data_IF_668535033727
#
_entry.id   IF_668535033727
#
_cell.length_a   1.000
_cell.length_b   1.000
_cell.length_c   1.000
_cell.angle_alpha   90.00
_cell.angle_beta   90.00
_cell.angle_gamma   90.00
#
_symmetry.space_group_name_H-M   'P 1'
#
loop_
_entity.id
_entity.type
_entity.pdbx_description
1 polymer ?
#
# COMPACT_ATOMS: atom_id res chain seq x y z
N UNK A 1 17.91 19.98 4.10
CA UNK A 1 18.90 20.00 3.24
C UNK A 1 18.67 20.02 1.42
N UNK A 2 19.24 21.51 1.03
CA UNK A 2 19.11 21.96 -0.34
C UNK A 2 20.04 20.81 -1.50
N UNK A 3 20.61 20.17 -1.27
CA UNK A 3 21.06 18.56 -1.76
C UNK A 3 20.30 18.43 -3.05
N UNK A 4 20.38 18.44 -4.45
CA UNK A 4 20.56 17.94 -5.62
C UNK A 4 21.54 16.31 -5.69
N UNK A 5 20.62 15.75 -6.43
CA UNK A 5 21.59 14.52 -7.19
C UNK A 5 22.25 14.85 -8.40
N UNK A 6 23.56 14.29 -8.19
CA UNK A 6 24.48 14.21 -9.25
C UNK A 6 24.08 13.38 -10.39
N UNK A 7 24.29 13.57 -11.72
CA UNK A 7 23.86 12.41 -12.71
C UNK A 7 24.26 11.05 -12.38
N UNK A 8 25.42 10.67 -11.85
CA UNK A 8 26.13 9.42 -11.46
C UNK A 8 25.57 8.81 -10.28
N UNK A 9 24.57 9.13 -9.44
CA UNK A 9 24.45 8.85 -8.68
C UNK A 9 22.69 8.54 -8.99
N UNK A 10 22.32 8.37 -9.99
CA UNK A 10 20.98 8.25 -10.35
C UNK A 10 21.10 6.85 -11.32
N UNK A 11 20.45 6.04 -10.97
CA UNK A 11 20.19 4.40 -12.00
C UNK A 11 18.96 4.48 -12.28
N UNK A 12 18.63 3.97 -13.03
CA UNK A 12 17.56 2.94 -13.55
C UNK A 12 17.18 1.66 -13.23
N UNK A 13 15.72 1.85 -12.72
CA UNK A 13 15.41 0.70 -12.02
C UNK A 13 14.77 -0.19 -13.38
N UNK A 14 15.64 -0.40 -14.08
CA UNK A 14 14.89 -1.70 -15.42
C UNK A 14 14.68 -2.94 -14.58
N UNK A 15 13.30 -3.48 -15.06
CA UNK A 15 12.39 -4.25 -14.56
C UNK A 15 11.78 -4.90 -15.65
N UNK A 16 12.24 -6.03 -15.81
CA UNK A 16 11.28 -7.17 -16.55
C UNK A 16 9.93 -7.36 -15.55
N UNK A 17 8.79 -7.92 -16.47
CA UNK A 17 7.39 -7.98 -15.94
C UNK A 17 7.52 -9.07 -14.98
N UNK A 18 7.07 -8.73 -13.76
CA UNK A 18 6.58 -9.49 -12.55
C UNK A 18 8.24 -9.16 -11.60
N UNK A 19 8.77 -8.16 -12.10
CA UNK A 19 9.79 -7.42 -11.07
C UNK A 19 9.21 -6.29 -10.38
N UNK A 20 10.02 -6.45 -8.83
CA UNK A 20 9.24 -5.16 -7.92
C UNK A 20 10.47 -4.34 -7.50
N UNK A 21 10.28 -3.58 -7.23
CA UNK A 21 11.33 -2.36 -6.56
C UNK A 21 10.81 -2.00 -4.94
N UNK A 22 11.65 -2.02 -3.89
CA UNK A 22 11.25 -1.69 -2.90
C UNK A 22 11.67 -0.76 -2.57
N UNK A 23 11.62 0.12 -1.98
CA UNK A 23 12.76 2.03 -1.78
C UNK A 23 11.59 2.29 0.20
N UNK A 24 12.37 3.18 0.37
CA UNK A 24 12.46 4.09 1.53
C UNK A 24 11.61 5.18 0.98
N UNK A 25 10.50 5.26 1.73
CA UNK A 25 9.93 7.15 1.70
C UNK A 25 10.96 8.17 1.74
N UNK A 26 11.92 7.70 2.30
CA UNK A 26 13.04 8.62 2.35
C UNK A 26 14.23 8.82 0.98
N UNK A 27 14.15 7.96 -0.12
CA UNK A 27 14.21 7.63 -1.57
C UNK A 27 13.94 8.71 -2.22
N UNK A 28 15.39 9.53 -3.05
CA UNK A 28 14.89 10.36 -3.91
C UNK A 28 14.88 9.28 -5.19
N UNK A 29 13.39 9.75 -5.59
CA UNK A 29 13.21 9.21 -7.33
C UNK A 29 12.13 9.80 -7.84
N UNK A 30 12.00 9.53 -9.39
CA UNK A 30 11.39 10.18 -9.99
C UNK A 30 10.98 8.57 -11.24
N UNK A 31 9.59 9.18 -12.09
CA UNK A 31 9.46 8.30 -13.02
C UNK A 31 10.69 8.84 -14.09
N UNK A 32 10.96 7.73 -14.98
CA UNK A 32 11.91 8.17 -16.14
C UNK A 32 11.09 8.32 -17.09
N UNK A 33 11.78 8.88 -18.07
CA UNK A 33 10.68 9.70 -19.39
C UNK A 33 10.41 8.16 -20.47
N UNK A 34 9.32 8.24 -20.87
CA UNK A 34 9.22 6.71 -21.88
C UNK A 34 9.63 8.16 -23.55
N UNK A 35 10.59 7.52 -23.83
CA UNK A 35 10.91 7.61 -25.03
C UNK A 35 11.07 7.02 -26.00
N UNK A 36 10.09 5.53 -26.54
CA UNK A 36 9.74 5.17 -27.25
C UNK A 36 8.52 5.63 -27.95
N UNK A 37 7.99 5.59 -29.42
CA UNK A 37 7.15 5.76 -30.03
C UNK A 37 5.66 4.61 -29.97
N UNK A 38 5.79 3.99 -29.88
CA UNK A 38 4.50 2.75 -29.89
C UNK A 38 4.43 1.73 -28.39
N UNK A 39 5.28 1.86 -27.26
CA UNK A 39 5.45 1.16 -26.16
C UNK A 39 5.07 2.02 -25.31
N UNK A 40 3.93 1.40 -24.26
CA UNK A 40 3.73 1.82 -23.34
C UNK A 40 4.23 1.19 -21.87
N UNK A 41 4.87 1.89 -20.79
CA UNK A 41 5.43 1.69 -20.24
C UNK A 41 4.32 1.26 -18.44
N UNK A 42 3.86 0.48 -18.42
CA UNK A 42 3.03 -0.01 -17.48
C UNK A 42 3.67 -0.61 -15.97
N UNK A 43 3.27 0.50 -14.92
CA UNK A 43 3.42 -0.35 -13.60
C UNK A 43 2.23 -0.17 -12.60
N UNK A 44 2.51 -0.85 -11.15
CA UNK A 44 1.62 -0.51 -10.12
C UNK A 44 2.73 -0.07 -8.92
N UNK A 45 1.81 0.85 -8.11
CA UNK A 45 2.54 0.97 -6.94
C UNK A 45 1.81 0.64 -5.82
N UNK A 46 2.14 0.25 -5.18
CA UNK A 46 1.55 0.08 -3.70
C UNK A 46 2.43 0.87 -2.74
N UNK A 47 1.92 2.10 -1.64
CA UNK A 47 2.65 2.15 -0.56
C UNK A 47 2.30 1.69 1.03
N UNK A 48 3.31 1.40 1.89
CA UNK A 48 2.69 0.93 2.89
C UNK A 48 3.01 2.09 3.81
N UNK A 49 2.13 2.30 5.31
CA UNK A 49 2.83 3.23 6.02
C UNK A 49 2.31 2.65 7.56
N UNK A 50 3.31 2.93 8.66
CA UNK A 50 2.96 2.97 10.03
C UNK A 50 1.66 3.01 10.23
N UNK A 51 1.41 2.24 11.37
CA UNK A 51 -0.23 2.11 11.58
C UNK A 51 -1.18 3.55 12.32
N UNK A 52 -0.06 4.27 12.85
CA UNK A 52 -0.57 5.61 12.88
C UNK A 52 -1.01 6.53 11.94
N UNK A 53 -0.27 6.30 11.10
CA UNK A 53 -0.65 7.16 9.91
C UNK A 53 -1.66 6.98 9.24
N UNK A 54 -2.36 7.88 8.45
CA UNK A 54 -3.63 7.85 7.30
C UNK A 54 -3.03 7.30 6.19
N UNK A 55 -3.77 6.15 5.74
CA UNK A 55 -3.36 5.45 4.02
C UNK A 55 -3.38 6.69 3.14
N UNK A 56 -3.07 6.76 2.07
CA UNK A 56 -3.10 7.66 1.17
C UNK A 56 -4.61 7.17 0.47
N UNK A 57 -4.72 6.07 0.18
CA UNK A 57 -6.48 5.27 -0.70
C UNK A 57 -6.77 5.43 0.99
N UNK A 58 -7.92 5.66 0.20
CA UNK A 58 -9.52 5.44 1.46
C UNK A 58 -9.94 3.79 1.19
N UNK A 59 -9.34 2.56 1.42
CA UNK A 59 -9.60 1.29 1.43
C UNK A 59 -10.59 1.00 2.27
N UNK A 60 -11.49 1.32 2.85
CA UNK A 60 -12.84 1.15 3.50
C UNK A 60 -13.49 1.52 2.74
N UNK A 61 -13.31 2.28 1.38
CA UNK A 61 -14.52 2.81 0.50
C UNK A 61 -14.24 2.20 -0.79
N UNK A 62 -13.05 1.81 -1.21
CA UNK A 62 -12.72 1.32 -2.78
C UNK A 62 -12.63 -0.04 -2.58
N UNK A 63 -12.35 -1.10 -1.40
CA UNK A 63 -12.83 -2.71 -1.21
C UNK A 63 -13.93 -2.85 -0.39
N UNK A 64 -15.32 -3.09 -0.97
CA UNK A 64 -16.04 -3.94 -0.51
C UNK A 64 -15.88 -4.75 0.46
N UNK A 65 -16.61 -4.73 1.99
CA UNK A 65 -16.31 -5.67 2.96
C UNK A 65 -16.24 -6.30 2.95
N UNK A 66 -17.20 -6.93 1.97
CA UNK A 66 -17.49 -8.33 1.55
C UNK A 66 -16.67 -9.24 0.97
N UNK A 67 -15.57 -8.67 -0.17
CA UNK A 67 -14.46 -8.88 -0.54
C UNK A 67 -13.53 -9.24 0.67
N UNK A 68 -13.01 -8.15 1.62
CA UNK A 68 -12.19 -7.79 2.27
C UNK A 68 -12.30 -9.63 3.33
N UNK A 69 -14.11 -9.80 4.08
CA UNK A 69 -14.12 -10.56 4.82
C UNK A 69 -13.53 -12.03 3.94
N UNK A 70 -13.06 -12.21 3.12
CA UNK A 70 -12.91 -13.10 2.02
C UNK A 70 -11.63 -13.53 1.85
N UNK A 71 -10.42 -12.16 2.17
CA UNK A 71 -9.02 -12.27 1.72
C UNK A 71 -8.40 -12.78 3.24
N UNK A 72 -6.99 -13.34 3.17
CA UNK A 72 -6.04 -13.64 3.86
C UNK A 72 -6.08 -12.53 5.18
N UNK A 73 -6.11 -12.75 6.56
CA UNK A 73 -6.10 -12.17 7.85
C UNK A 73 -5.08 -10.85 7.74
N UNK A 74 -3.45 -11.42 6.94
CA UNK A 74 -3.44 -10.20 6.78
C UNK A 74 -3.24 -9.60 5.65
N UNK A 75 -4.09 -9.40 4.59
CA UNK A 75 -4.53 -8.38 3.76
C UNK A 75 -5.53 -7.36 4.55
N UNK A 76 -6.31 -8.23 5.45
CA UNK A 76 -7.14 -7.19 5.96
C UNK A 76 -6.67 -6.67 6.80
N UNK A 77 -5.76 -6.60 7.49
CA UNK A 77 -5.38 -6.04 8.79
C UNK A 77 -4.30 -4.97 7.48
N UNK A 78 -3.77 -5.35 6.00
CA UNK A 78 -2.83 -4.35 5.84
C UNK A 78 -3.82 -3.25 5.31
N UNK A 79 -5.24 -3.64 4.83
CA UNK A 79 -6.62 -2.80 4.12
C UNK A 79 -7.27 -1.60 5.57
N UNK A 80 -6.50 -1.73 6.85
CA UNK A 80 -6.30 -0.76 7.65
C UNK A 80 -7.71 -1.68 8.70
N UNK A 81 -8.08 -2.65 8.69
CA UNK A 81 -8.99 -3.30 10.17
C UNK A 81 -8.24 -3.94 11.01
N UNK A 82 -6.79 -3.77 11.27
CA UNK A 82 -6.27 -3.44 12.40
C UNK A 82 -5.97 -2.28 12.71
N UNK A 83 -6.57 -1.79 13.98
CA UNK A 83 -6.20 -0.92 15.35
C UNK A 83 -4.78 -0.70 15.42
N UNK A 84 -4.15 0.13 15.33
CA UNK A 84 -2.47 0.67 15.91
C UNK A 84 -3.38 1.39 17.71
N UNK A 85 -3.10 0.65 18.56
CA UNK A 85 -3.60 1.40 19.65
C UNK A 85 -5.15 1.82 19.73
N UNK A 86 -4.90 2.83 20.43
CA UNK A 86 -6.17 4.14 20.29
C UNK A 86 -6.73 4.28 18.89
N UNK A 87 -5.82 3.66 17.36
CA UNK A 87 -6.33 4.77 16.45
C UNK A 87 -6.48 3.38 15.54
N UNK A 88 -7.39 4.07 14.77
CA UNK A 88 -8.50 3.43 13.65
C UNK A 88 -9.57 2.61 14.44
N UNK A 89 -9.95 2.37 15.66
CA UNK A 89 -10.94 1.64 16.28
C UNK A 89 -12.56 2.36 15.96
N UNK A 90 -13.09 1.01 15.80
CA UNK A 90 -14.67 1.46 15.71
C UNK A 90 -15.04 1.39 16.67
N UNK A 91 -16.93 2.34 17.57
CA UNK A 91 -17.03 1.72 18.55
C UNK A 91 -15.84 1.60 19.94
N UNK A 92 -14.87 1.91 19.95
CA UNK A 92 -13.92 1.99 20.88
C UNK A 92 -13.03 0.20 20.64
N UNK A 93 -14.03 -0.40 19.74
CA UNK A 93 -13.64 -2.09 19.33
C UNK A 93 -12.36 -1.94 17.75
N UNK A 94 -11.70 -2.98 17.78
CA UNK A 94 -11.42 -3.37 16.91
C UNK A 94 -12.24 -3.89 15.74
N UNK A 95 -11.94 -3.23 14.49
CA UNK A 95 -12.86 -3.01 13.19
C UNK A 95 -12.92 -4.77 12.70
N UNK A 96 -11.80 -5.37 13.35
CA UNK A 96 -11.31 -6.94 12.73
C UNK A 96 -13.05 -7.52 13.50
N UNK A 97 -13.25 -7.27 14.33
CA UNK A 97 -14.89 -7.83 14.69
C UNK A 97 -16.02 -7.68 14.11
N UNK A 98 -15.76 -6.98 12.86
CA UNK A 98 -16.92 -6.88 11.83
C UNK A 98 -16.45 -8.02 10.55
N UNK A 99 -15.23 -8.30 10.39
CA UNK A 99 -14.81 -9.94 9.81
C UNK A 99 -14.84 -10.70 10.20
N UNK A 100 -15.34 -11.05 11.30
CA UNK A 100 -15.48 -12.44 11.57
C UNK A 100 -16.82 -12.95 11.21
N UNK A 101 -16.59 -13.64 10.70
CA UNK A 101 -18.73 -14.41 10.63
C UNK A 101 -19.22 -15.25 11.94
N UNK A 102 -20.22 -14.92 12.22
CA UNK A 102 -20.98 -15.35 13.70
C UNK A 102 -20.92 -16.87 13.17
N UNK A 103 -20.74 -17.49 12.24
CA UNK A 103 -19.96 -19.07 12.14
C UNK A 103 -18.95 -19.92 12.68
N UNK A 104 -18.31 -18.55 13.03
CA UNK A 104 -16.85 -19.36 13.76
C UNK A 104 -17.06 -19.51 15.35
N UNK A 105 -18.64 -19.29 15.82
CA UNK A 105 -18.72 -19.29 17.00
C UNK A 105 -20.03 -20.48 17.68
N UNK A 106 -19.71 -21.29 16.80
CA UNK A 106 -20.63 -22.64 16.66
C UNK A 106 -19.37 -23.79 16.62
#
# INVERSE_FOLDING_TARGET
PEREAEPHEITQAEMPAGSALIYLGSTLHSGGANTTTDIHRRGMFFGFVVGWLRTEENTFLTVPIEAVRTMPLRVQELLGYKPHGPIGVVDVGSPMALLTSEASLA
#
